data_IF_177639593451
#
_entry.id   IF_177639593451
#
_cell.length_a   1.000
_cell.length_b   1.000
_cell.length_c   1.000
_cell.angle_alpha   90.00
_cell.angle_beta   90.00
_cell.angle_gamma   90.00
#
_symmetry.space_group_name_H-M   'P 1'
#
loop_
_entity.id
_entity.type
_entity.pdbx_description
1 polymer ?
#
# COMPACT_ATOMS: atom_id res chain seq x y z
N UNK A 1 20.14 -6.14 -7.04
CA UNK A 1 21.03 -5.40 -5.96
C UNK A 1 21.79 -4.43 -7.44
N UNK A 2 22.39 -4.94 -8.20
CA UNK A 2 22.94 -4.23 -9.91
C UNK A 2 22.39 -2.73 -10.02
N UNK A 3 21.10 -2.37 -9.83
CA UNK A 3 20.06 -1.75 -10.41
C UNK A 3 20.06 -0.51 -9.45
N UNK A 4 19.90 -0.66 -8.18
CA UNK A 4 19.60 0.41 -6.87
C UNK A 4 20.85 1.12 -7.39
N UNK A 5 22.29 0.43 -7.23
CA UNK A 5 23.57 0.80 -7.23
C UNK A 5 24.21 0.92 -8.59
N UNK A 6 23.75 0.65 -9.19
CA UNK A 6 24.31 1.13 -11.06
C UNK A 6 23.54 2.88 -11.53
N UNK A 7 24.41 3.28 -12.18
CA UNK A 7 24.48 4.70 -12.73
C UNK A 7 23.34 5.34 -12.49
N UNK A 8 23.58 5.66 -11.06
CA UNK A 8 22.95 7.29 -10.87
C UNK A 8 21.48 6.90 -10.46
N UNK A 9 20.31 5.57 -10.68
CA UNK A 9 19.24 5.16 -10.36
C UNK A 9 19.64 5.82 -8.54
N UNK A 10 20.28 4.98 -7.73
CA UNK A 10 19.87 5.91 -6.77
C UNK A 10 19.37 6.96 -5.99
N UNK A 11 19.68 7.71 -6.83
CA UNK A 11 18.61 9.03 -6.92
C UNK A 11 17.76 9.18 -7.20
N UNK A 12 17.18 8.27 -8.14
CA UNK A 12 15.65 8.50 -8.87
C UNK A 12 15.25 7.45 -7.73
N UNK A 13 15.82 6.52 -7.06
CA UNK A 13 15.27 5.41 -6.02
C UNK A 13 15.03 5.53 -4.94
N UNK A 14 15.95 6.67 -4.52
CA UNK A 14 15.74 7.57 -2.93
C UNK A 14 14.64 8.05 -2.73
N UNK A 15 14.30 8.74 -3.35
CA UNK A 15 13.12 9.22 -2.52
C UNK A 15 11.60 7.99 -2.24
N UNK A 16 11.59 6.94 -2.30
CA UNK A 16 10.86 5.84 -1.93
C UNK A 16 11.48 5.35 -0.65
N UNK A 17 12.59 5.10 -0.31
CA UNK A 17 13.03 4.57 1.28
C UNK A 17 13.14 6.08 1.79
N UNK A 18 13.34 7.00 1.53
CA UNK A 18 13.72 8.65 2.18
C UNK A 18 12.15 8.36 2.80
N UNK A 19 10.86 8.47 1.92
CA UNK A 19 9.49 8.84 2.22
C UNK A 19 9.16 7.52 3.44
N UNK A 20 9.38 6.17 3.03
CA UNK A 20 9.78 5.57 4.05
C UNK A 20 9.89 5.22 5.18
N UNK A 21 11.06 6.44 5.73
CA UNK A 21 11.41 6.52 6.90
C UNK A 21 11.09 7.62 7.62
N UNK A 22 10.65 8.81 6.11
CA UNK A 22 10.02 9.39 7.02
C UNK A 22 7.88 9.09 7.87
N UNK A 23 7.29 8.41 7.17
CA UNK A 23 6.22 7.59 7.47
C UNK A 23 6.60 6.99 8.67
N UNK A 24 7.60 6.13 8.38
CA UNK A 24 8.05 5.13 9.89
C UNK A 24 8.31 5.92 11.18
N UNK A 25 8.94 7.32 10.69
CA UNK A 25 9.17 8.07 12.44
C UNK A 25 8.10 9.24 12.54
N UNK A 26 7.24 9.57 11.55
CA UNK A 26 5.98 10.25 11.96
C UNK A 26 5.11 8.66 12.68
N UNK A 27 5.14 7.76 12.34
CA UNK A 27 4.44 6.61 13.08
C UNK A 27 4.76 6.19 13.97
N UNK A 28 6.22 6.00 14.35
CA UNK A 28 6.78 6.04 15.77
C UNK A 28 6.68 7.09 16.73
N UNK A 29 6.74 8.02 16.07
CA UNK A 29 5.80 9.48 16.94
C UNK A 29 4.33 9.62 17.49
N UNK A 30 3.44 9.03 16.23
CA UNK A 30 1.78 9.17 16.28
C UNK A 30 1.56 8.12 17.27
N UNK A 31 2.79 6.78 17.68
CA UNK A 31 1.90 5.80 18.83
C UNK A 31 2.76 5.77 20.44
N UNK A 32 4.18 6.41 20.35
CA UNK A 32 4.68 6.96 21.81
C UNK A 32 4.08 8.45 21.99
N UNK A 33 3.08 9.12 21.51
CA UNK A 33 2.22 10.27 21.60
C UNK A 33 1.17 10.58 21.32
N UNK A 34 0.52 9.55 21.40
CA UNK A 34 -1.16 9.59 21.04
C UNK A 34 -2.05 10.46 21.27
N UNK A 35 -2.28 11.20 20.18
CA UNK A 35 -3.34 12.31 20.50
C UNK A 35 -4.82 12.23 19.67
N UNK A 36 -4.39 11.30 18.90
CA UNK A 36 -6.03 10.55 17.69
C UNK A 36 -5.31 9.57 16.87
N UNK A 37 -6.67 8.80 16.75
CA UNK A 37 -6.59 7.54 16.73
C UNK A 37 -6.46 7.22 15.34
N UNK A 38 -6.64 8.28 14.66
CA UNK A 38 -6.47 8.04 12.90
C UNK A 38 -4.96 7.97 12.09
N UNK A 39 -4.60 8.72 12.63
CA UNK A 39 -3.06 9.00 12.34
C UNK A 39 -2.04 7.87 12.50
N UNK A 40 -1.81 6.93 13.90
CA UNK A 40 -1.32 6.00 13.22
C UNK A 40 -1.61 4.80 12.42
N UNK A 41 -3.06 4.83 11.83
CA UNK A 41 -3.73 4.07 11.24
C UNK A 41 -3.23 4.37 10.02
N UNK A 42 -3.66 5.61 9.44
CA UNK A 42 -3.34 6.08 7.99
C UNK A 42 -1.71 5.71 7.38
N UNK A 43 -0.62 5.93 8.74
CA UNK A 43 0.74 6.35 8.49
C UNK A 43 1.09 4.87 8.22
N UNK A 44 -0.29 3.84 9.25
CA UNK A 44 0.74 2.34 8.55
C UNK A 44 0.39 1.80 7.51
N UNK A 45 -0.88 2.51 7.04
CA UNK A 45 -1.41 1.99 5.44
C UNK A 45 -0.46 2.38 4.55
N UNK A 46 0.13 3.97 4.93
CA UNK A 46 0.91 4.25 3.80
C UNK A 46 2.28 3.67 4.40
N UNK A 47 3.00 3.04 4.92
CA UNK A 47 4.03 2.29 5.27
C UNK A 47 3.62 0.69 4.11
N UNK A 48 2.74 0.37 4.16
CA UNK A 48 2.42 -1.21 3.54
C UNK A 48 2.76 -0.12 2.14
N UNK A 49 1.56 0.34 1.10
CA UNK A 49 1.57 0.86 0.33
C UNK A 49 3.38 1.61 -0.21
N UNK A 50 4.52 2.00 0.04
CA UNK A 50 5.48 2.55 0.02
C UNK A 50 6.49 1.11 -0.34
N UNK A 51 5.91 0.08 0.79
CA UNK A 51 6.50 -1.09 0.72
C UNK A 51 6.59 -1.99 -0.42
N UNK A 52 5.34 -2.03 -1.00
CA UNK A 52 4.74 -2.54 -1.75
C UNK A 52 5.47 -2.08 -3.27
N UNK A 53 5.44 -0.36 -2.96
CA UNK A 53 6.12 0.50 -4.59
C UNK A 53 7.46 0.13 -4.67
N UNK A 54 8.22 -0.15 -3.48
CA UNK A 54 9.39 -0.63 -3.64
C UNK A 54 9.96 -1.78 -4.31
N UNK A 55 8.97 -3.11 -3.72
CA UNK A 55 8.84 -3.93 -4.26
C UNK A 55 8.76 -3.82 -5.94
N UNK A 56 7.46 -3.13 -6.49
CA UNK A 56 7.29 -3.34 -8.05
C UNK A 56 8.48 -2.33 -8.41
N UNK A 57 9.24 -1.11 -7.65
CA UNK A 57 10.18 -0.86 -8.42
C UNK A 57 11.74 -1.48 -8.13
N UNK A 58 11.56 -2.51 -7.07
CA UNK A 58 12.57 -3.14 -7.31
C UNK A 58 12.90 -4.80 -8.56
N UNK A 59 11.65 -5.10 -9.13
CA UNK A 59 10.96 -5.84 -9.83
C UNK A 59 11.33 -5.40 -11.48
N UNK A 60 10.82 -3.90 -11.51
CA UNK A 60 10.39 -3.44 -12.97
C UNK A 60 12.18 -3.48 -13.37
N UNK A 61 11.55 -3.37 -14.99
CA UNK A 61 10.51 -4.10 -15.90
C UNK A 61 10.25 -5.24 -15.83
N UNK A 62 10.90 -6.17 -14.82
CA UNK A 62 10.49 -7.79 -15.21
C UNK A 62 9.06 -8.18 -13.34
N UNK A 63 8.33 -8.78 -14.69
CA UNK A 63 7.52 -9.47 -13.40
C UNK A 63 7.78 -11.05 -12.70
N UNK A 64 8.99 -11.62 -13.43
CA UNK A 64 9.59 -12.44 -12.62
C UNK A 64 11.12 -12.61 -13.20
N UNK A 65 12.16 -11.66 -12.36
CA UNK A 65 13.49 -11.86 -12.58
C UNK A 65 13.99 -13.21 -13.27
N UNK A 66 15.33 -13.57 -14.53
CA UNK A 66 15.21 -12.21 -15.52
C UNK A 66 14.32 -12.85 -16.55
N UNK A 67 13.56 -14.14 -16.11
CA UNK A 67 13.34 -14.78 -17.69
C UNK A 67 11.84 -13.69 -18.05
N UNK A 68 11.21 -12.63 -17.47
CA UNK A 68 9.92 -12.33 -17.70
C UNK A 68 9.65 -11.44 -17.58
N UNK A 69 9.56 -10.40 -18.69
CA UNK A 69 8.94 -8.85 -18.40
C UNK A 69 7.34 -8.74 -18.38
N UNK A 70 7.11 -7.52 -17.69
CA UNK A 70 5.63 -7.33 -17.48
C UNK A 70 4.95 -7.13 -19.13
N UNK A 71 5.56 -6.83 -19.95
CA UNK A 71 5.11 -6.84 -21.58
C UNK A 71 4.54 -8.09 -21.85
N UNK A 72 5.66 -9.34 -21.84
CA UNK A 72 5.64 -10.71 -22.19
C UNK A 72 4.25 -11.14 -21.46
N UNK A 73 4.01 -10.77 -20.04
CA UNK A 73 3.36 -11.27 -19.53
C UNK A 73 1.94 -11.12 -19.49
N UNK A 74 1.87 -9.80 -19.94
CA UNK A 74 0.75 -9.27 -20.25
C UNK A 74 -0.65 -10.34 -21.12
N UNK A 75 -1.91 -10.13 -21.00
CA UNK A 75 -3.02 -11.17 -21.39
C UNK A 75 -3.06 -9.89 -23.01
N UNK A 76 -4.15 -10.32 -23.57
CA UNK A 76 -4.49 -9.89 -24.60
C UNK A 76 -5.36 -8.75 -24.47
N UNK A 77 -5.13 -7.43 -25.01
CA UNK A 77 -6.10 -5.95 -24.62
C UNK A 77 -7.19 -6.31 -24.25
N UNK A 78 -7.81 -6.86 -25.14
CA UNK A 78 -9.37 -7.05 -25.01
C UNK A 78 -9.55 -8.04 -23.15
N UNK A 79 -9.16 -8.63 -22.84
CA UNK A 79 -8.82 -9.84 -21.95
C UNK A 79 -8.49 -8.84 -20.59
N UNK A 80 -7.35 -7.86 -21.12
CA UNK A 80 -6.84 -6.43 -19.71
C UNK A 80 -7.87 -5.38 -19.58
N UNK A 81 -8.51 -5.21 -20.44
CA UNK A 81 -10.09 -4.47 -20.76
C UNK A 81 -10.95 -4.77 -20.07
N UNK A 82 -11.21 -6.38 -20.24
CA UNK A 82 -12.88 -6.50 -19.57
C UNK A 82 -12.35 -6.75 -18.00
N UNK A 83 -11.41 -7.17 -17.54
CA UNK A 83 -10.42 -7.15 -16.42
C UNK A 83 -10.44 -6.10 -15.50
N UNK A 84 -10.19 -5.14 -16.56
CA UNK A 84 -10.16 -3.99 -15.78
C UNK A 84 -11.16 -3.15 -15.36
N UNK A 85 -12.28 -3.41 -16.17
CA UNK A 85 -13.68 -2.94 -15.79
C UNK A 85 -14.10 -3.33 -14.58
N UNK A 86 -13.80 -4.31 -14.76
CA UNK A 86 -14.78 -5.76 -13.29
C UNK A 86 -13.64 -5.06 -12.24
N UNK A 87 -12.23 -4.99 -12.56
CA UNK A 87 -11.77 -4.61 -11.42
C UNK A 87 -12.13 -3.32 -10.40
N UNK A 88 -12.33 -2.15 -11.62
CA UNK A 88 -12.61 -1.04 -10.57
C UNK A 88 -13.93 -1.16 -9.99
N UNK A 89 -15.07 -1.73 -10.97
CA UNK A 89 -16.28 -1.67 -10.48
C UNK A 89 -16.17 -3.18 -9.04
N UNK A 90 -15.28 -3.88 -8.78
CA UNK A 90 -15.09 -4.43 -7.81
C UNK A 90 -14.61 -4.03 -6.65
N UNK A 91 -13.33 -3.00 -6.96
CA UNK A 91 -12.62 -2.05 -5.80
C UNK A 91 -13.63 -1.45 -5.58
N UNK A 92 -14.68 -0.55 -5.94
CA UNK A 92 -15.58 0.52 -5.61
C UNK A 92 -16.53 -0.11 -4.46
N UNK A 93 -16.91 -1.46 -5.09
CA UNK A 93 -17.69 -1.86 -3.59
C UNK A 93 -17.08 -2.53 -2.62
N UNK A 94 -15.53 -3.18 -2.78
CA UNK A 94 -15.01 -3.40 -1.81
C UNK A 94 -14.60 -2.23 -0.42
N UNK A 95 -14.06 -0.95 -1.64
CA UNK A 95 -13.73 -0.19 -0.45
C UNK A 95 -15.30 0.62 -0.05
N UNK A 96 -16.14 0.89 -0.68
CA UNK A 96 -17.40 0.79 -0.29
C UNK A 96 -18.15 0.30 0.79
N UNK A 97 -18.19 -0.99 0.78
CA UNK A 97 -18.30 -1.87 1.91
C UNK A 97 -17.60 -1.80 3.45
N UNK A 98 -16.01 -1.93 3.04
CA UNK A 98 -14.88 -1.28 4.32
C UNK A 98 -15.65 -0.02 4.66
N UNK A 99 -15.78 1.36 3.77
CA UNK A 99 -16.05 2.16 4.68
C UNK A 99 -16.97 2.06 5.45
N UNK A 100 -18.33 1.68 4.57
CA UNK A 100 -19.54 1.54 5.71
C UNK A 100 -19.12 0.73 6.87
N UNK A 101 -18.78 -0.93 6.48
CA UNK A 101 -18.39 -1.44 7.58
C UNK A 101 -17.94 -0.91 9.24
N UNK A 102 -16.98 0.38 8.58
CA UNK A 102 -16.07 1.03 9.60
C UNK A 102 -17.13 2.10 9.98
N UNK A 103 -18.14 2.79 9.20
CA UNK A 103 -19.21 3.96 9.70
C UNK A 103 -20.06 2.91 10.51
N UNK A 104 -20.63 1.79 10.49
CA UNK A 104 -21.36 1.13 11.49
C UNK A 104 -20.76 0.54 12.86
N UNK A 105 -19.47 0.31 12.79
CA UNK A 105 -18.63 0.23 14.07
C UNK A 105 -17.86 0.78 14.41
N UNK A 106 -18.50 2.44 14.10
CA UNK A 106 -17.61 3.50 14.57
C UNK A 106 -18.08 3.73 16.47
N UNK A 107 -17.66 2.57 17.26
CA UNK A 107 -17.75 3.15 18.95
C UNK A 107 -16.81 2.03 19.50
N UNK A 108 -16.18 2.77 20.50
CA UNK A 108 -15.37 2.61 21.03
C UNK A 108 -15.52 1.73 22.00
N UNK A 109 -15.22 0.51 22.26
CA UNK A 109 -15.54 -0.50 23.39
C UNK A 109 -15.10 -0.12 24.65
N UNK A 110 -16.29 0.29 25.56
CA UNK A 110 -16.13 0.50 26.76
C UNK A 110 -15.86 -0.52 27.43
N UNK A 111 -15.57 -1.25 28.70
CA UNK A 111 -14.78 -2.37 29.71
C UNK A 111 -16.01 -2.70 30.18
N UNK A 112 -16.99 -1.61 30.41
CA UNK A 112 -18.51 -2.16 31.88
C UNK A 112 -19.05 -2.38 30.66
N UNK A 113 -19.28 -2.49 29.43
CA UNK A 113 -20.21 -3.18 28.54
C UNK A 113 -20.72 -4.51 28.74
N UNK A 114 -20.07 -5.33 29.64
CA UNK A 114 -20.17 -6.77 29.54
C UNK A 114 -20.14 -7.71 30.62
N UNK A 115 -20.68 -6.92 31.65
CA UNK A 115 -20.43 -7.92 33.10
C UNK A 115 -21.20 -7.05 34.05
N UNK A 116 -22.36 -7.73 33.71
CA UNK A 116 -24.06 -7.78 34.84
C UNK A 116 -23.90 -9.09 34.68
#
# INVERSE_FOLDING_TARGET
MARWFSEGNFWRLSPVPMLTLLVAAALWRSVTHPSRDLPPFLLSLGLFVLGFAGLVLGMWPYLLPPSMTLCQAAAPASSLGFSLVGLVLLLLVILGYTAWSYRVFRGKVHADAGYH
#
